data_IF_366719101873
#
_entry.id   IF_366719101873
#
_cell.length_a   1.000
_cell.length_b   1.000
_cell.length_c   1.000
_cell.angle_alpha   90.00
_cell.angle_beta   90.00
_cell.angle_gamma   90.00
#
_symmetry.space_group_name_H-M   'P 1'
#
loop_
_entity.id
_entity.type
_entity.pdbx_description
1 polymer ?
#
# COMPACT_ATOMS: atom_id res chain seq x y z
N UNK A 1 9.79 -6.51 3.14
CA UNK A 1 9.98 -4.97 2.53
C UNK A 1 11.06 -5.32 0.98
N UNK A 2 10.82 -5.11 -0.35
CA UNK A 2 11.61 -4.83 -1.49
C UNK A 2 13.06 -4.61 -1.23
N UNK A 3 13.87 -5.60 -2.01
CA UNK A 3 15.43 -4.83 -1.85
C UNK A 3 15.58 -3.98 -3.03
N UNK A 4 16.44 -2.89 -3.40
CA UNK A 4 16.49 -1.55 -4.00
C UNK A 4 16.29 -2.59 -5.85
N UNK A 5 17.40 -3.85 -5.80
CA UNK A 5 17.32 -4.28 -6.83
C UNK A 5 16.07 -5.51 -7.04
N UNK A 6 14.95 -5.63 -6.48
CA UNK A 6 13.74 -5.51 -6.68
C UNK A 6 12.85 -4.99 -6.65
N UNK A 7 13.14 -3.35 -6.40
CA UNK A 7 12.03 -2.22 -6.83
C UNK A 7 11.61 -2.15 -8.21
N UNK A 8 10.90 -2.93 -9.11
CA UNK A 8 10.15 -3.42 -10.35
C UNK A 8 8.60 -3.03 -10.11
N UNK A 9 8.09 -2.28 -11.39
CA UNK A 9 6.78 -2.01 -11.12
C UNK A 9 6.09 -3.34 -10.89
N UNK A 10 6.19 -4.44 -11.59
CA UNK A 10 5.61 -5.88 -11.68
C UNK A 10 5.65 -6.21 -9.78
N UNK A 11 7.27 -6.02 -9.01
CA UNK A 11 7.18 -6.47 -7.93
C UNK A 11 6.18 -5.72 -6.66
N UNK A 12 6.20 -4.66 -6.92
CA UNK A 12 5.72 -3.47 -6.21
C UNK A 12 4.54 -3.42 -6.68
N UNK A 13 2.97 -3.89 -7.74
CA UNK A 13 2.11 -4.21 -7.96
C UNK A 13 1.24 -5.75 -6.92
N UNK A 14 2.30 -6.69 -7.13
CA UNK A 14 2.30 -8.00 -6.23
C UNK A 14 2.89 -7.95 -4.98
N UNK A 15 3.53 -6.74 -4.35
CA UNK A 15 3.61 -6.62 -3.27
C UNK A 15 2.32 -5.64 -2.48
N UNK A 16 1.54 -5.12 -3.49
CA UNK A 16 0.43 -3.45 -3.75
C UNK A 16 -0.71 -4.93 -2.91
N UNK A 17 -0.97 -5.81 -4.33
CA UNK A 17 -1.99 -6.64 -3.70
C UNK A 17 -2.26 -8.26 -2.74
N UNK A 18 -0.68 -8.35 -2.02
CA UNK A 18 0.06 -9.37 -0.81
C UNK A 18 -1.06 -7.97 0.16
N UNK A 19 -0.49 -6.72 0.60
CA UNK A 19 -0.71 -6.12 1.45
C UNK A 19 -2.89 -5.99 1.38
N UNK A 20 -3.10 -5.28 0.00
CA UNK A 20 -4.59 -5.33 0.40
C UNK A 20 -5.04 -6.38 0.45
N UNK A 21 -4.83 -7.93 -0.07
CA UNK A 21 -5.58 -8.95 0.77
C UNK A 21 -5.73 -8.86 2.15
N UNK A 22 -4.19 -8.76 2.90
CA UNK A 22 -4.16 -8.65 4.00
C UNK A 22 -4.69 -7.84 5.06
N UNK A 23 -5.19 -6.60 4.47
CA UNK A 23 -5.73 -5.73 4.70
C UNK A 23 -7.25 -5.55 4.82
N UNK A 24 -7.70 -6.59 3.52
CA UNK A 24 -9.17 -6.68 3.30
C UNK A 24 -9.62 -7.86 4.26
N UNK A 25 -8.77 -8.93 4.54
CA UNK A 25 -8.86 -9.44 5.90
C UNK A 25 -8.92 -9.04 7.44
N UNK A 26 -8.17 -7.99 7.61
CA UNK A 26 -8.34 -7.28 9.20
C UNK A 26 -9.99 -6.53 8.91
N UNK A 27 -9.72 -5.91 7.66
CA UNK A 27 -11.13 -5.24 7.80
C UNK A 27 -12.55 -5.94 7.63
N UNK A 28 -12.49 -7.36 7.26
CA UNK A 28 -13.52 -8.20 7.17
C UNK A 28 -13.39 -8.37 8.80
N UNK A 29 -12.61 -9.12 9.60
CA UNK A 29 -12.16 -10.01 11.03
C UNK A 29 -12.88 -8.80 12.11
N UNK A 30 -12.79 -7.11 11.73
CA UNK A 30 -13.11 -6.32 12.64
C UNK A 30 -14.62 -5.84 12.63
N UNK A 31 -14.77 -5.78 11.08
CA UNK A 31 -15.49 -5.29 10.69
C UNK A 31 -15.65 -3.43 10.83
N UNK A 32 -14.02 -3.43 9.97
CA UNK A 32 -13.67 -1.97 10.02
C UNK A 32 -14.39 -1.02 9.18
N UNK A 33 -16.04 -0.64 8.76
CA UNK A 33 -16.65 0.22 8.04
C UNK A 33 -16.49 1.12 8.63
N UNK A 34 -15.02 1.98 7.95
CA UNK A 34 -15.16 3.65 8.50
C UNK A 34 -15.75 4.51 7.41
N UNK A 35 -16.76 5.70 7.85
CA UNK A 35 -17.12 6.22 6.28
C UNK A 35 -16.22 7.39 5.87
N UNK A 36 -15.05 7.06 6.21
CA UNK A 36 -13.87 8.01 5.62
C UNK A 36 -12.86 7.50 5.94
N UNK A 37 -11.55 7.55 4.83
CA UNK A 37 -10.33 6.95 4.81
C UNK A 37 -9.48 7.96 6.11
N UNK A 38 -9.79 9.64 6.49
CA UNK A 38 -9.42 9.48 7.70
C UNK A 38 -9.46 9.23 9.30
N UNK A 39 -11.26 8.40 9.34
CA UNK A 39 -10.98 7.57 10.19
C UNK A 39 -10.77 6.23 10.23
N UNK A 40 -10.87 6.18 9.92
CA UNK A 40 -10.11 4.65 9.04
C UNK A 40 -8.96 4.25 10.56
N UNK A 41 -8.23 4.93 11.07
CA UNK A 41 -7.20 4.81 12.15
C UNK A 41 -7.89 4.72 13.52
N UNK A 42 -8.74 6.05 13.68
CA UNK A 42 -9.55 5.73 14.97
C UNK A 42 -10.56 4.42 14.93
N UNK A 43 -10.92 4.08 14.13
CA UNK A 43 -12.15 3.15 13.94
C UNK A 43 -11.71 1.90 14.17
N UNK A 44 -10.27 1.57 13.39
CA UNK A 44 -9.19 0.30 13.62
C UNK A 44 -8.46 0.32 15.00
N UNK A 45 -8.55 1.54 15.66
CA UNK A 45 -8.05 1.96 17.17
C UNK A 45 -8.89 1.12 18.00
N UNK A 46 -10.37 1.23 17.75
CA UNK A 46 -11.42 1.19 18.74
C UNK A 46 -11.90 -0.11 18.78
N UNK A 47 -11.87 -1.27 17.41
CA UNK A 47 -12.39 -2.12 17.03
C UNK A 47 -11.50 -3.61 16.81
N UNK A 48 -10.40 -3.06 16.49
CA UNK A 48 -9.48 -4.24 16.65
C UNK A 48 -8.98 -4.62 18.29
N UNK A 49 -9.01 -5.63 18.68
CA UNK A 49 -9.09 -5.98 19.54
C UNK A 49 -7.68 -6.94 20.67
N UNK A 50 -7.42 -7.10 19.22
CA UNK A 50 -5.72 -7.94 19.43
C UNK A 50 -4.98 -7.36 19.21
N UNK A 51 -3.84 -6.99 20.01
CA UNK A 51 -2.59 -5.82 20.06
C UNK A 51 -2.02 -5.69 18.66
N UNK A 52 -1.80 -7.74 18.20
CA UNK A 52 -0.95 -8.42 16.81
C UNK A 52 -1.55 -7.46 15.78
N UNK A 53 -2.76 -7.45 16.00
CA UNK A 53 -3.82 -7.70 14.47
C UNK A 53 -3.75 -5.68 14.61
N UNK A 54 -4.05 -5.35 15.62
CA UNK A 54 -3.28 -3.25 15.67
C UNK A 54 -2.43 -3.56 14.83
N UNK A 55 -1.02 -3.44 15.53
CA UNK A 55 0.11 -3.18 14.82
C UNK A 55 0.62 -4.04 13.41
N UNK A 56 -0.11 -5.19 12.62
CA UNK A 56 -0.31 -5.38 11.41
C UNK A 56 -1.01 -4.44 10.55
N UNK A 57 -2.48 -4.23 10.95
CA UNK A 57 -2.82 -3.27 10.79
C UNK A 57 -2.34 -1.74 10.40
N UNK A 58 -1.60 -1.21 10.87
CA UNK A 58 -0.86 -0.21 11.28
C UNK A 58 0.58 -0.40 9.90
N UNK A 59 1.28 -1.37 10.30
CA UNK A 59 2.69 -2.03 8.92
C UNK A 59 1.62 -1.74 7.78
N UNK A 60 1.07 -2.92 7.81
CA UNK A 60 0.25 -2.83 6.17
C UNK A 60 -0.55 -1.72 5.53
N UNK A 61 -0.56 -0.35 6.43
CA UNK A 61 -1.41 1.16 6.21
C UNK A 61 0.29 1.73 5.80
N UNK A 62 1.32 1.12 6.37
CA UNK A 62 2.74 2.10 5.92
C UNK A 62 3.46 1.57 4.85
N UNK A 63 3.40 0.06 4.90
CA UNK A 63 3.83 -0.53 4.23
C UNK A 63 2.70 -0.60 2.38
N UNK A 64 1.72 0.14 1.99
CA UNK A 64 0.94 0.27 1.12
C UNK A 64 1.10 1.67 0.92
N UNK A 65 1.44 2.82 1.66
CA UNK A 65 1.83 4.09 1.36
C UNK A 65 3.14 4.19 0.56
N UNK A 66 4.36 3.30 0.84
CA UNK A 66 5.69 3.42 0.67
C UNK A 66 5.99 2.68 -0.28
N UNK A 67 4.86 1.88 -1.26
CA UNK A 67 4.56 1.06 -2.33
C UNK A 67 4.05 2.27 -3.21
N UNK A 68 2.84 2.52 -3.24
CA UNK A 68 2.23 3.21 -3.58
C UNK A 68 3.20 4.28 -4.25
N UNK A 69 3.60 5.37 -3.51
CA UNK A 69 4.86 6.67 -3.68
C UNK A 69 5.75 5.46 -4.45
N UNK A 70 6.36 4.77 -4.18
CA UNK A 70 7.32 3.97 -5.42
C UNK A 70 7.24 3.82 -6.67
N UNK A 71 5.76 3.23 -6.82
CA UNK A 71 5.12 3.21 -7.69
C UNK A 71 4.62 4.15 -8.23
N UNK A 72 4.03 5.05 -8.32
CA UNK A 72 4.08 6.45 -8.72
C UNK A 72 4.93 7.14 -9.46
N UNK A 73 6.49 6.91 -8.65
CA UNK A 73 7.22 7.79 -9.10
C UNK A 73 8.48 6.50 -10.31
N UNK A 74 8.20 5.38 -10.05
CA UNK A 74 8.46 4.45 -11.17
C UNK A 74 7.80 4.79 -12.34
N UNK A 75 6.48 5.05 -12.10
CA UNK A 75 5.81 5.42 -13.13
C UNK A 75 5.89 6.51 -14.37
N UNK A 76 6.67 7.69 -13.48
CA UNK A 76 6.67 9.27 -13.90
C UNK A 76 7.95 8.83 -14.29
N UNK A 77 9.34 8.44 -14.24
CA UNK A 77 10.32 8.33 -14.69
C UNK A 77 10.42 7.77 -15.65
N UNK A 78 9.60 6.71 -16.11
CA UNK A 78 8.84 5.62 -17.37
C UNK A 78 8.38 7.15 -18.32
N UNK A 79 7.37 7.46 -17.91
CA UNK A 79 7.06 8.45 -18.71
C UNK A 79 7.49 9.35 -19.24
N UNK A 80 9.10 10.02 -18.41
CA UNK A 80 9.10 11.03 -18.88
C UNK A 80 10.83 10.53 -19.77
N UNK A 81 11.50 9.17 -19.93
CA UNK A 81 12.22 8.62 -21.06
C UNK A 81 11.37 8.50 -22.50
N UNK A 82 10.28 8.35 -22.22
CA UNK A 82 9.67 8.22 -23.54
C UNK A 82 9.72 9.47 -24.29
N UNK A 83 9.47 10.26 -23.82
CA UNK A 83 8.65 12.14 -24.09
C UNK A 83 9.86 12.53 -24.97
N UNK A 84 11.61 11.89 -24.04
CA UNK A 84 12.64 12.35 -24.79
C UNK A 84 13.11 12.19 -25.92
N UNK A 85 12.35 10.67 -26.69
CA UNK A 85 12.68 9.63 -27.81
C UNK A 85 12.14 9.71 -28.74
N UNK A 86 10.91 10.90 -29.05
CA UNK A 86 10.23 11.43 -30.24
C UNK A 86 10.54 12.39 -30.78
N UNK A 87 12.00 12.81 -30.77
CA UNK A 87 12.28 14.14 -31.16
C UNK A 87 13.58 14.26 -31.61
N UNK A 88 14.18 13.44 -32.08
CA UNK A 88 15.18 13.02 -32.91
C UNK A 88 14.90 12.43 -34.24
#
# INVERSE_FOLDING_TARGET
>A
MLTPDQLTLTNIRNELDRISNEMIALIQKYNLDASSSLEIIVVARTKISEPQDYIRFLELSLEGRIYGEAAEMLEKATITDDDYNTTH
#
